data_IF_308173605054
#
_entry.id   IF_308173605054
#
_cell.length_a   1.000
_cell.length_b   1.000
_cell.length_c   1.000
_cell.angle_alpha   90.00
_cell.angle_beta   90.00
_cell.angle_gamma   90.00
#
_symmetry.space_group_name_H-M   'P 1'
#
loop_
_entity.id
_entity.type
_entity.pdbx_description
1 polymer ?
#
# COMPACT_ATOMS: atom_id res chain seq x y z
N UNK A 1 -31.52 -15.18 10.08
CA UNK A 1 -30.56 -14.73 9.15
C UNK A 1 -30.95 -14.07 7.99
N UNK A 2 -29.89 -13.07 8.09
CA UNK A 2 -30.68 -12.35 5.93
C UNK A 2 -30.11 -12.76 5.33
N UNK A 3 -31.28 -13.20 4.62
CA UNK A 3 -30.67 -14.16 3.65
C UNK A 3 -29.52 -13.28 2.23
N UNK A 4 -28.32 -13.51 2.57
CA UNK A 4 -27.79 -12.69 1.52
C UNK A 4 -27.40 -13.46 0.27
N UNK A 5 -27.39 -12.72 -0.78
CA UNK A 5 -26.68 -13.17 -1.99
C UNK A 5 -25.59 -13.95 -2.11
N UNK A 6 -25.52 -14.73 -2.25
CA UNK A 6 -24.59 -15.91 -2.25
C UNK A 6 -23.68 -15.99 -3.81
N UNK A 7 -22.22 -15.73 -3.83
CA UNK A 7 -21.32 -16.11 -5.15
C UNK A 7 -20.44 -17.10 -4.50
N UNK A 8 -19.94 -17.73 -5.37
CA UNK A 8 -19.04 -18.92 -5.11
C UNK A 8 -17.60 -18.94 -6.05
N UNK A 9 -16.59 -18.98 -5.37
CA UNK A 9 -15.03 -19.01 -6.16
C UNK A 9 -14.21 -19.86 -5.19
N UNK A 10 -13.56 -20.38 -6.49
CA UNK A 10 -12.26 -21.35 -5.66
C UNK A 10 -11.34 -20.32 -5.04
N UNK A 11 -11.19 -19.14 -5.25
CA UNK A 11 -10.15 -18.45 -4.34
C UNK A 11 -10.87 -16.84 -4.05
N UNK A 12 -11.13 -16.58 -2.99
CA UNK A 12 -11.43 -14.94 -2.69
C UNK A 12 -10.12 -14.05 -2.18
N UNK A 13 -9.75 -13.17 -2.69
CA UNK A 13 -8.58 -12.19 -2.33
C UNK A 13 -9.27 -10.42 -1.41
N UNK A 14 -9.22 -10.21 -0.45
CA UNK A 14 -9.71 -9.32 0.22
C UNK A 14 -8.15 -8.56 0.32
N UNK A 15 -8.54 -7.61 -0.37
CA UNK A 15 -7.52 -6.43 -0.72
C UNK A 15 -6.66 -6.61 -2.26
N UNK A 16 -7.54 -5.62 -3.09
CA UNK A 16 -6.30 -5.09 -4.34
C UNK A 16 -5.67 -3.98 -4.44
N UNK A 17 -4.33 -4.19 -3.39
CA UNK A 17 -3.16 -3.95 -3.22
C UNK A 17 -2.35 -4.73 -4.35
N UNK A 18 -0.84 -4.20 -4.30
CA UNK A 18 0.24 -5.22 -5.22
C UNK A 18 0.36 -6.37 -4.72
N UNK A 19 0.12 -6.61 -3.33
CA UNK A 19 -0.01 -7.87 -2.87
C UNK A 19 -0.94 -9.22 -3.03
N UNK A 20 -2.13 -8.60 -3.16
CA UNK A 20 -3.68 -9.51 -3.55
C UNK A 20 -3.17 -9.56 -4.99
N UNK A 21 -3.17 -8.54 -5.67
CA UNK A 21 -3.43 -8.23 -7.12
C UNK A 21 -1.99 -8.99 -7.28
N UNK A 22 -0.99 -9.42 -7.21
CA UNK A 22 0.60 -10.41 -7.71
C UNK A 22 -0.38 -11.79 -7.71
N UNK A 23 -0.73 -12.22 -6.30
CA UNK A 23 -1.04 -13.41 -5.80
C UNK A 23 -2.36 -13.85 -6.75
N UNK A 24 -3.23 -13.24 -7.25
CA UNK A 24 -4.45 -13.37 -8.29
C UNK A 24 -3.61 -13.78 -9.45
N UNK A 25 -2.71 -12.89 -9.99
CA UNK A 25 -2.26 -12.79 -11.42
C UNK A 25 -1.27 -14.40 -11.72
N UNK A 26 -0.77 -14.67 -10.27
CA UNK A 26 0.07 -15.88 -10.33
C UNK A 26 -1.02 -16.76 -10.12
N UNK A 27 -1.43 -16.92 -9.48
CA UNK A 27 -2.83 -18.51 -9.63
C UNK A 27 -3.46 -18.29 -10.77
N UNK A 28 -3.85 -17.80 -11.48
CA UNK A 28 -4.40 -17.71 -13.03
C UNK A 28 -2.98 -17.76 -13.72
N UNK A 29 -1.94 -17.62 -13.98
CA UNK A 29 -1.21 -18.18 -14.50
C UNK A 29 -1.01 -19.33 -14.09
N UNK A 30 -0.87 -20.17 -12.98
CA UNK A 30 -0.49 -21.63 -12.76
C UNK A 30 -1.84 -22.40 -12.94
N UNK A 31 -2.71 -21.97 -12.83
CA UNK A 31 -4.02 -22.51 -13.40
C UNK A 31 -3.81 -22.84 -14.77
N UNK A 32 -3.53 -21.75 -15.70
CA UNK A 32 -3.44 -22.13 -17.20
C UNK A 32 -2.34 -22.89 -17.36
N UNK A 33 -0.76 -22.75 -16.77
CA UNK A 33 0.17 -23.44 -16.86
C UNK A 33 -0.62 -25.09 -16.10
N UNK A 34 -1.42 -25.91 -15.06
CA UNK A 34 -1.87 -26.51 -14.95
C UNK A 34 -2.88 -27.23 -15.57
N UNK A 35 -3.83 -26.70 -16.53
CA UNK A 35 -4.92 -26.97 -17.27
C UNK A 35 -5.70 -26.94 -16.34
N UNK A 36 -5.88 -25.86 -15.26
CA UNK A 36 -7.20 -25.71 -14.25
C UNK A 36 -7.77 -24.38 -14.84
N UNK A 37 -9.09 -24.54 -14.40
CA UNK A 37 -9.85 -23.38 -14.30
C UNK A 37 -10.03 -22.85 -12.86
N UNK A 38 -9.24 -21.94 -12.85
CA UNK A 38 -9.85 -21.49 -11.38
C UNK A 38 -10.80 -20.23 -11.52
N UNK A 39 -11.62 -20.44 -10.95
CA UNK A 39 -12.19 -18.76 -10.79
C UNK A 39 -11.65 -17.81 -9.44
N UNK A 40 -11.40 -16.76 -9.57
CA UNK A 40 -10.54 -16.06 -8.48
C UNK A 40 -11.73 -14.69 -8.24
N UNK A 41 -11.72 -14.24 -7.69
CA UNK A 41 -12.60 -12.87 -6.85
C UNK A 41 -11.47 -12.15 -6.33
N UNK A 42 -11.09 -10.31 -6.62
CA UNK A 42 -10.28 -9.64 -5.76
C UNK A 42 -11.49 -8.76 -5.56
N UNK A 43 -11.86 -8.41 -3.98
CA UNK A 43 -12.71 -7.14 -3.73
C UNK A 43 -11.93 -6.17 -2.89
N UNK A 44 -12.15 -5.03 -3.42
CA UNK A 44 -11.71 -3.62 -3.08
C UNK A 44 -12.53 -2.58 -2.05
N UNK A 45 -11.76 -2.29 -1.24
CA UNK A 45 -13.08 -1.28 -0.41
C UNK A 45 -13.12 0.05 -1.04
N UNK A 46 -11.65 0.54 -1.45
CA UNK A 46 -11.95 1.68 -2.52
C UNK A 46 -12.70 1.50 -3.54
N UNK A 47 -13.30 3.18 -4.11
CA UNK A 47 -13.85 3.43 -5.09
C UNK A 47 -13.55 2.65 -6.78
N UNK A 48 -12.38 2.98 -6.64
CA UNK A 48 -11.57 2.26 -7.87
C UNK A 48 -10.14 1.75 -6.89
N UNK A 49 -9.25 0.41 -7.77
CA UNK A 49 -8.14 0.13 -7.48
C UNK A 49 -6.93 1.52 -7.19
N UNK A 50 -6.66 1.42 -6.18
CA UNK A 50 -5.45 2.42 -6.25
C UNK A 50 -5.86 3.47 -5.35
N UNK A 51 -6.73 4.17 -5.26
CA UNK A 51 -7.94 5.12 -4.44
C UNK A 51 -6.95 5.20 -3.48
N UNK A 52 -7.09 4.21 -2.63
CA UNK A 52 -6.42 4.54 -0.88
C UNK A 52 -4.81 4.39 -0.89
N UNK A 53 -4.21 4.33 -2.18
CA UNK A 53 -2.74 4.17 -2.11
C UNK A 53 -1.93 5.68 -3.46
N UNK A 54 -1.78 6.76 -1.90
CA UNK A 54 -1.19 7.96 -1.95
C UNK A 54 0.34 7.49 -1.95
N UNK A 55 0.82 7.57 -2.42
CA UNK A 55 2.60 6.83 -2.50
C UNK A 55 3.44 7.24 -4.34
N UNK A 56 4.67 8.06 -3.82
CA UNK A 56 5.49 7.44 -4.75
C UNK A 56 6.41 5.46 -4.02
N UNK A 57 6.96 5.66 -4.66
CA UNK A 57 7.59 4.73 -4.62
C UNK A 57 9.04 4.30 -5.77
N UNK A 58 10.47 3.24 -4.94
CA UNK A 58 10.92 3.20 -5.76
C UNK A 58 11.05 1.51 -5.98
N UNK A 59 10.89 1.43 -7.27
CA UNK A 59 10.79 -0.50 -7.54
C UNK A 59 11.97 -1.04 -8.15
N UNK A 60 12.50 -2.14 -7.76
CA UNK A 60 13.06 -3.14 -8.21
C UNK A 60 12.18 -4.17 -9.16
N UNK A 61 12.88 -4.33 -10.27
CA UNK A 61 12.04 -4.79 -11.38
C UNK A 61 11.59 -6.52 -10.95
N UNK A 62 12.94 -6.77 -10.01
CA UNK A 62 12.79 -8.48 -9.94
C UNK A 62 11.85 -9.19 -9.92
N UNK A 63 11.24 -9.17 -8.82
CA UNK A 63 9.55 -9.45 -8.27
C UNK A 63 8.81 -9.36 -9.83
N UNK A 64 8.81 -8.27 -10.59
CA UNK A 64 7.66 -7.56 -11.39
C UNK A 64 8.60 -8.40 -12.62
N UNK A 65 9.90 -8.77 -13.39
CA UNK A 65 10.40 -9.09 -14.25
C UNK A 65 10.12 -10.83 -14.44
N UNK A 66 9.99 -11.72 -12.81
CA UNK A 66 8.95 -12.35 -12.99
C UNK A 66 8.00 -13.40 -12.65
N UNK A 67 7.07 -11.90 -12.19
CA UNK A 67 5.54 -12.47 -12.64
C UNK A 67 5.16 -11.97 -14.14
N UNK A 68 5.59 -11.09 -14.32
CA UNK A 68 5.27 -10.06 -15.79
C UNK A 68 6.20 -9.92 -16.30
N UNK A 69 6.93 -10.90 -17.30
CA UNK A 69 8.59 -11.05 -17.76
C UNK A 69 8.33 -9.64 -19.43
N UNK A 70 7.01 -9.93 -19.51
CA UNK A 70 6.84 -8.99 -20.59
C UNK A 70 6.18 -7.81 -20.40
N UNK A 71 6.25 -7.13 -19.14
CA UNK A 71 5.82 -5.69 -18.61
C UNK A 71 6.49 -4.85 -19.28
N UNK A 72 7.46 -4.68 -19.82
CA UNK A 72 7.83 -3.39 -20.51
C UNK A 72 7.23 -3.24 -21.88
N UNK A 73 6.52 -3.94 -22.67
CA UNK A 73 5.25 -4.21 -23.69
C UNK A 73 4.25 -3.81 -23.22
N UNK A 74 3.53 -4.08 -22.03
CA UNK A 74 2.54 -4.06 -21.43
C UNK A 74 1.99 -2.41 -21.18
N UNK A 75 2.39 -1.84 -21.42
CA UNK A 75 2.18 0.06 -21.39
C UNK A 75 2.40 -0.07 -20.09
N UNK A 76 3.15 -0.37 -19.17
CA UNK A 76 3.61 -0.64 -17.58
C UNK A 76 3.81 1.17 -17.34
N UNK A 77 3.54 1.67 -15.95
CA UNK A 77 3.79 2.97 -15.54
C UNK A 77 5.47 3.27 -15.38
N UNK A 78 6.14 1.89 -15.52
CA UNK A 78 7.72 1.94 -14.82
C UNK A 78 8.47 2.77 -16.33
N UNK A 79 8.39 4.09 -16.11
CA UNK A 79 8.98 4.95 -17.69
C UNK A 79 10.48 5.84 -16.76
N UNK A 80 10.03 6.10 -15.15
CA UNK A 80 11.33 6.95 -14.89
C UNK A 80 12.67 6.34 -13.95
N UNK A 81 13.34 6.12 -14.61
CA UNK A 81 14.80 5.37 -13.97
C UNK A 81 15.15 6.12 -12.97
N UNK A 82 15.69 5.53 -12.37
CA UNK A 82 16.20 6.57 -10.46
C UNK A 82 17.32 6.75 -11.03
N UNK A 83 18.12 8.24 -11.13
CA UNK A 83 19.40 8.86 -11.69
C UNK A 83 20.02 9.19 -10.57
N UNK A 84 19.79 9.76 -9.81
CA UNK A 84 20.39 10.21 -8.56
C UNK A 84 19.92 10.15 -6.99
N UNK A 85 20.67 9.64 -6.58
CA UNK A 85 20.22 9.23 -4.79
C UNK A 85 20.90 10.33 -4.02
N UNK A 86 20.29 10.94 -2.84
CA UNK A 86 21.15 11.63 -2.30
C UNK A 86 20.64 11.22 -1.28
N UNK A 87 21.69 11.05 0.44
CA UNK A 87 20.96 10.80 1.75
C UNK A 87 21.37 12.25 1.92
N UNK A 88 20.57 12.87 2.78
CA UNK A 88 21.13 14.16 3.28
C UNK A 88 20.72 13.80 5.09
N UNK A 89 21.74 14.72 5.85
CA UNK A 89 20.95 14.80 7.69
C UNK A 89 20.87 15.86 7.43
N UNK A 90 19.63 16.41 8.00
CA UNK A 90 19.33 17.67 7.97
C UNK A 90 19.61 18.31 9.63
N UNK A 91 20.02 19.85 9.98
CA UNK A 91 19.67 20.24 10.72
C UNK A 91 18.40 20.87 11.18
N UNK A 92 18.67 22.34 11.67
CA UNK A 92 17.32 22.77 11.72
C UNK A 92 17.46 23.90 10.33
N UNK A 93 18.53 24.45 9.89
CA UNK A 93 18.68 25.20 8.70
C UNK A 93 19.43 25.07 8.08
N UNK A 94 20.36 23.72 7.75
CA UNK A 94 21.17 22.83 7.02
C UNK A 94 21.14 21.90 6.89
N UNK A 95 21.96 21.15 5.17
CA UNK A 95 21.89 19.94 5.04
C UNK A 95 23.26 19.52 4.71
N UNK A 96 23.67 18.41 5.47
CA UNK A 96 25.16 17.52 5.25
C UNK A 96 24.64 16.40 4.40
N UNK A 97 24.94 16.28 3.51
CA UNK A 97 25.42 15.06 2.09
C UNK A 97 26.15 13.93 3.05
N UNK A 98 25.16 12.87 3.06
CA UNK A 98 25.80 11.85 3.91
C UNK A 98 25.97 10.36 2.79
N UNK A 99 27.24 9.55 2.63
CA UNK A 99 27.33 8.09 2.02
C UNK A 99 25.86 7.79 1.58
N UNK A 100 25.65 7.61 0.77
CA UNK A 100 24.24 6.15 0.50
C UNK A 100 24.55 5.46 1.27
N UNK A 101 23.69 4.40 1.69
CA UNK A 101 24.11 3.05 2.73
C UNK A 101 23.80 2.14 1.41
N UNK A 102 24.28 0.62 0.86
CA UNK A 102 24.16 0.15 -0.01
C UNK A 102 22.58 -0.51 -0.21
N UNK A 103 21.98 -0.37 0.49
CA UNK A 103 20.77 -1.24 0.27
C UNK A 103 20.01 0.51 0.21
N UNK A 104 20.12 0.97 0.24
CA UNK A 104 19.58 2.53 -0.38
C UNK A 104 19.91 2.85 -1.91
N UNK A 105 20.88 1.89 -2.24
CA UNK A 105 20.86 2.79 -3.63
C UNK A 105 20.35 1.94 -4.73
N UNK A 106 19.31 2.65 -5.65
CA UNK A 106 18.41 2.64 -6.58
C UNK A 106 19.41 2.67 -8.20
N UNK A 107 20.05 2.22 -8.44
CA UNK A 107 20.88 1.95 -9.87
C UNK A 107 20.20 1.14 -10.39
N UNK A 108 19.41 1.07 -11.60
CA UNK A 108 18.42 0.53 -12.14
C UNK A 108 17.59 0.27 -12.05
N UNK A 109 16.91 0.58 -10.72
CA UNK A 109 15.35 1.11 -10.47
C UNK A 109 14.51 1.78 -11.11
N UNK A 110 13.07 1.89 -10.98
CA UNK A 110 12.16 2.86 -11.18
C UNK A 110 11.96 3.80 -10.01
N UNK A 111 11.35 5.09 -10.20
CA UNK A 111 10.43 6.25 -9.32
C UNK A 111 8.93 5.81 -10.05
N UNK A 112 8.12 4.99 -9.40
CA UNK A 112 6.82 5.59 -9.53
C UNK A 112 5.62 5.98 -8.86
N UNK A 113 4.48 6.01 -9.55
CA UNK A 113 3.24 6.42 -8.81
C UNK A 113 3.01 4.75 -8.04
N UNK A 114 2.64 4.32 -6.91
CA UNK A 114 2.02 3.08 -6.62
C UNK A 114 0.80 2.72 -7.12
N UNK A 115 0.14 4.35 -7.02
CA UNK A 115 -1.23 4.11 -7.28
C UNK A 115 -1.26 3.31 -8.68
N UNK A 116 -0.37 4.34 -9.36
CA UNK A 116 -0.73 3.92 -11.25
C UNK A 116 -0.23 2.73 -11.27
N UNK A 117 0.91 2.11 -10.56
CA UNK A 117 1.52 0.93 -10.75
C UNK A 117 0.03 -0.44 -10.43
N UNK A 118 -0.44 -0.06 -9.58
CA UNK A 118 -1.87 -0.83 -8.62
C UNK A 118 -2.73 -0.94 -9.79
N UNK A 119 -3.21 0.02 -10.33
CA UNK A 119 -3.92 -0.11 -11.48
C UNK A 119 -3.86 -0.34 -12.40
N UNK A 120 -2.38 -0.97 -12.89
CA UNK A 120 -1.80 -1.35 -13.94
C UNK A 120 -2.00 -3.02 -13.41
N UNK A 121 -1.86 -2.89 -12.53
CA UNK A 121 -1.85 -4.67 -11.85
C UNK A 121 -3.22 -5.15 -11.66
N UNK A 122 -4.34 -4.32 -11.63
CA UNK A 122 -5.29 -4.61 -11.80
C UNK A 122 -5.66 -5.42 -13.33
N UNK A 123 -5.38 -4.70 -14.53
CA UNK A 123 -5.63 -4.29 -15.91
C UNK A 123 -4.69 -5.63 -15.76
N UNK A 124 -3.80 -5.90 -15.65
CA UNK A 124 -3.19 -7.36 -16.14
C UNK A 124 -3.81 -8.77 -15.24
N UNK A 125 -4.53 -8.14 -14.23
CA UNK A 125 -5.37 -9.39 -13.74
C UNK A 125 -6.37 -9.85 -14.17
N UNK A 126 -7.04 -8.47 -14.65
CA UNK A 126 -8.82 -8.68 -15.39
C UNK A 126 -7.95 -9.48 -16.74
N UNK A 127 -6.89 -8.86 -17.67
CA UNK A 127 -6.37 -9.77 -18.78
C UNK A 127 -6.34 -11.21 -18.44
N UNK A 128 -6.51 -11.90 -17.37
CA UNK A 128 -6.31 -12.93 -16.97
C UNK A 128 -7.20 -13.83 -16.14
N UNK A 129 -8.33 -13.09 -17.02
CA UNK A 129 -10.14 -13.37 -16.38
C UNK A 129 -10.22 -13.57 -14.76
N UNK A 130 -9.30 -12.54 -14.10
CA UNK A 130 -9.68 -12.23 -12.86
C UNK A 130 -10.73 -11.11 -12.44
N UNK A 131 -11.86 -11.73 -11.62
CA UNK A 131 -12.83 -10.43 -11.30
C UNK A 131 -12.06 -9.61 -10.44
N UNK A 132 -12.38 -8.24 -10.67
CA UNK A 132 -12.02 -7.32 -9.60
C UNK A 132 -13.58 -6.15 -9.61
N UNK A 133 -13.17 -6.11 -8.62
CA UNK A 133 -14.26 -5.73 -7.73
C UNK A 133 -14.28 -4.38 -6.52
N UNK A 134 -13.74 -3.50 -7.11
CA UNK A 134 -13.56 -2.19 -6.55
C UNK A 134 -14.74 -1.50 -5.88
N UNK A 135 -15.27 -0.96 -4.55
CA UNK A 135 -15.99 -0.53 -3.99
C UNK A 135 -17.08 -1.50 -2.84
N UNK A 136 -16.32 -3.04 -2.93
CA UNK A 136 -16.76 -3.98 -2.00
C UNK A 136 -15.86 -3.80 -1.10
N UNK A 137 -16.62 -3.55 0.71
CA UNK A 137 -15.54 -4.07 1.45
C UNK A 137 -15.72 -4.67 2.44
N UNK A 138 -15.27 -6.29 2.30
CA UNK A 138 -15.29 -7.14 3.22
C UNK A 138 -15.21 -6.95 4.76
N UNK A 139 -16.59 -7.52 5.31
CA UNK A 139 -16.75 -7.13 6.91
C UNK A 139 -17.04 -8.13 7.76
N UNK A 140 -16.90 -8.91 7.47
CA UNK A 140 -17.08 -10.27 8.47
C UNK A 140 -16.39 -11.53 7.57
N UNK A 141 -15.69 -12.42 8.18
CA UNK A 141 -15.27 -13.33 7.78
C UNK A 141 -16.37 -14.49 8.18
N UNK A 142 -16.35 -15.63 6.75
CA UNK A 142 -17.32 -16.60 7.30
C UNK A 142 -16.75 -17.99 7.36
N UNK A 143 -17.31 -18.48 8.65
CA UNK A 143 -16.92 -19.57 9.26
C UNK A 143 -17.96 -20.93 9.19
N UNK A 144 -17.33 -22.56 9.14
CA UNK A 144 -18.40 -23.26 9.14
C UNK A 144 -17.89 -23.61 10.15
N UNK A 145 -18.63 -24.91 10.96
CA UNK A 145 -19.07 -25.64 12.00
C UNK A 145 -17.46 -25.96 12.66
N UNK A 146 -16.65 -26.37 11.66
CA UNK A 146 -15.36 -26.35 12.00
C UNK A 146 -14.53 -25.31 11.60
N UNK A 147 -14.89 -24.16 12.25
CA UNK A 147 -13.87 -23.16 12.06
C UNK A 147 -13.15 -22.67 11.22
N UNK A 148 -13.80 -23.47 9.93
CA UNK A 148 -12.43 -23.10 8.75
C UNK A 148 -13.56 -21.66 8.15
N UNK A 149 -12.30 -21.15 7.65
CA UNK A 149 -12.98 -20.22 6.76
C UNK A 149 -13.54 -20.25 5.89
N UNK A 150 -14.17 -20.24 5.27
CA UNK A 150 -15.27 -20.37 4.25
C UNK A 150 -15.82 -19.66 2.79
N UNK A 151 -15.07 -17.92 3.33
CA UNK A 151 -15.27 -16.99 2.86
C UNK A 151 -14.90 -15.83 3.44
N UNK A 152 -15.58 -14.89 2.89
CA UNK A 152 -16.02 -13.31 3.31
C UNK A 152 -17.55 -12.75 3.17
N UNK A 153 -18.29 -11.99 3.87
CA UNK A 153 -19.28 -11.19 3.37
C UNK A 153 -19.03 -9.59 3.50
N UNK A 154 -19.63 -9.09 2.71
CA UNK A 154 -19.29 -7.75 2.08
C UNK A 154 -19.97 -6.52 2.94
N UNK A 155 -20.36 -5.50 2.97
CA UNK A 155 -20.46 -4.11 4.04
C UNK A 155 -21.86 -3.91 3.26
N UNK A 156 -23.57 -4.02 3.90
CA UNK A 156 -24.33 -3.42 3.41
C UNK A 156 -23.52 -1.87 2.78
N UNK A 157 -24.39 -1.06 1.89
CA UNK A 157 -24.26 -0.02 1.09
C UNK A 157 -25.09 1.03 1.44
N UNK A 158 -25.30 2.14 1.51
CA UNK A 158 -26.53 3.30 1.96
C UNK A 158 -27.19 3.35 3.23
N UNK A 159 -26.58 2.59 4.27
CA UNK A 159 -27.19 2.67 5.42
C UNK A 159 -27.01 4.22 5.95
N UNK A 160 -28.09 4.68 6.30
CA UNK A 160 -27.75 6.33 7.14
C UNK A 160 -26.98 6.14 8.38
N UNK A 161 -26.85 7.79 9.11
CA UNK A 161 -25.84 7.18 10.45
C UNK A 161 -26.56 7.08 12.06
N UNK A 162 -28.17 6.74 11.57
CA UNK A 162 -28.93 6.17 12.71
C UNK A 162 -29.00 4.38 12.28
N UNK A 163 -28.24 4.14 11.24
CA UNK A 163 -28.55 2.36 11.34
C UNK A 163 -29.38 1.96 10.15
N UNK A 164 -30.35 3.21 10.00
CA UNK A 164 -31.97 2.69 9.36
C UNK A 164 -31.32 2.71 7.48
N UNK A 165 -32.08 1.81 6.68
CA UNK A 165 -32.09 1.82 5.16
C UNK A 165 -32.47 2.54 4.99
N UNK A 166 -31.27 3.38 4.25
CA UNK A 166 -31.42 4.93 3.33
C UNK A 166 -32.25 4.73 1.50
N UNK A 167 -32.57 5.59 0.39
CA UNK A 167 -32.49 5.79 -0.30
C UNK A 167 -31.82 4.78 -1.43
N UNK A 168 -30.38 4.88 -1.28
CA UNK A 168 -29.52 3.93 -1.92
C UNK A 168 -29.22 2.83 -1.22
N UNK A 169 -29.88 2.20 -0.32
CA UNK A 169 -29.41 0.72 0.43
C UNK A 169 -29.18 -0.46 -0.58
N UNK A 170 -28.47 -0.95 -0.38
CA UNK A 170 -27.81 -2.35 -1.03
C UNK A 170 -27.38 -3.06 0.14
N UNK A 171 -27.88 -4.32 0.10
CA UNK A 171 -27.54 -5.16 1.34
C UNK A 171 -26.20 -5.78 0.58
N UNK A 172 -25.04 -6.29 1.44
CA UNK A 172 -23.74 -6.88 1.25
C UNK A 172 -24.42 -8.37 0.53
N UNK A 173 -23.34 -8.80 0.21
CA UNK A 173 -22.88 -10.50 -0.39
C UNK A 173 -22.06 -11.17 0.24
N UNK A 174 -22.40 -12.51 0.10
CA UNK A 174 -21.60 -13.38 0.80
C UNK A 174 -20.50 -14.10 -0.17
N UNK A 175 -19.31 -13.85 -0.39
CA UNK A 175 -18.56 -14.18 -1.12
C UNK A 175 -17.60 -15.78 -0.62
N UNK A 176 -18.27 -16.77 -0.95
CA UNK A 176 -17.98 -18.02 -0.21
C UNK A 176 -16.94 -18.59 -1.46
N UNK A 177 -15.48 -19.11 -0.75
CA UNK A 177 -14.22 -19.68 -1.33
C UNK A 177 -14.01 -21.05 -0.40
N UNK A 178 -13.25 -22.03 -1.61
CA UNK A 178 -12.40 -23.19 -0.93
C UNK A 178 -11.12 -22.42 -0.21
N UNK A 179 -10.37 -20.90 -1.03
CA UNK A 179 -9.17 -20.36 0.09
C UNK A 179 -9.87 -18.98 0.12
N UNK A 180 -9.49 -18.44 1.15
CA UNK A 180 -9.39 -17.09 1.21
C UNK A 180 -8.15 -16.24 0.98
N UNK A 181 -7.51 -15.42 0.92
CA UNK A 181 -6.26 -14.47 0.83
C UNK A 181 -6.60 -12.86 1.52
N UNK A 182 -5.82 -12.99 2.51
CA UNK A 182 -6.29 -11.57 3.21
C UNK A 182 -5.14 -10.69 3.13
N UNK A 183 -5.18 -9.93 2.42
CA UNK A 183 -4.13 -8.44 1.27
C UNK A 183 -4.42 -7.59 1.30
N UNK A 184 -4.94 -7.10 3.18
CA UNK A 184 -5.53 -5.95 3.83
C UNK A 184 -4.63 -4.95 4.20
N UNK A 185 -3.48 -5.22 3.80
CA UNK A 185 -2.17 -4.48 4.68
C UNK A 185 -1.49 -4.69 6.38
N UNK A 186 -1.14 -4.06 6.55
CA UNK A 186 -0.20 -3.53 7.66
C UNK A 186 -1.22 -3.83 9.00
N UNK A 187 -2.23 -3.65 8.90
CA UNK A 187 -3.03 -3.21 9.74
C UNK A 187 -4.82 -3.73 9.13
N UNK A 188 -5.03 -4.57 8.54
CA UNK A 188 -6.23 -5.47 7.77
C UNK A 188 -7.31 -5.39 9.36
N UNK A 189 -8.27 -5.20 9.55
CA UNK A 189 -9.63 -5.36 10.48
C UNK A 189 -9.78 -6.61 10.34
N UNK A 190 -9.86 -7.78 9.63
CA UNK A 190 -9.80 -9.44 9.51
C UNK A 190 -9.08 -9.91 9.41
N UNK A 191 -8.24 -9.56 9.25
CA UNK A 191 -6.62 -9.86 9.34
C UNK A 191 -6.20 -10.13 11.31
N UNK A 192 -6.61 -8.95 11.88
CA UNK A 192 -6.68 -8.93 13.30
C UNK A 192 -7.62 -10.00 13.99
N UNK A 193 -8.88 -10.33 13.70
CA UNK A 193 -9.40 -11.35 13.93
C UNK A 193 -8.96 -12.42 13.68
N UNK A 194 -8.03 -12.77 12.50
CA UNK A 194 -7.56 -14.02 12.36
C UNK A 194 -6.78 -14.67 12.85
N UNK A 195 -5.64 -13.47 13.18
CA UNK A 195 -4.28 -13.52 14.67
C UNK A 195 -5.29 -13.38 15.79
N UNK A 196 -5.59 -13.20 16.29
CA UNK A 196 -6.48 -13.80 17.83
C UNK A 196 -7.28 -14.41 17.34
N UNK A 197 -8.55 -15.01 16.55
CA UNK A 197 -8.63 -16.32 16.70
C UNK A 197 -7.62 -17.78 16.58
N UNK A 198 -6.86 -17.50 15.77
CA UNK A 198 -5.96 -18.61 15.33
C UNK A 198 -4.64 -18.39 16.33
N UNK A 199 -4.66 -17.56 17.23
CA UNK A 199 -3.10 -17.23 17.35
C UNK A 199 -2.17 -17.63 17.02
N UNK A 200 -1.85 -16.68 15.45
CA UNK A 200 -1.20 -16.48 14.85
C UNK A 200 0.42 -15.77 14.55
N UNK A 201 -0.06 -15.12 15.96
CA UNK A 201 1.20 -14.09 16.27
C UNK A 201 2.02 -14.79 17.64
N UNK A 202 1.60 -15.93 17.76
CA UNK A 202 2.19 -17.12 19.01
C UNK A 202 3.91 -17.18 18.16
N UNK A 203 4.57 -16.75 19.52
CA UNK A 203 5.71 -17.14 19.68
C UNK A 203 6.84 -16.48 18.42
N UNK A 204 5.84 -14.90 17.94
CA UNK A 204 6.58 -14.14 16.94
C UNK A 204 7.05 -12.38 18.07
N UNK A 205 8.22 -11.92 17.82
CA UNK A 205 8.43 -10.47 18.43
C UNK A 205 7.40 -9.49 18.33
N UNK A 206 7.07 -8.87 19.10
CA UNK A 206 6.16 -8.22 18.58
C UNK A 206 6.19 -6.77 17.55
N UNK A 207 5.49 -6.80 16.89
CA UNK A 207 5.50 -5.41 15.69
C UNK A 207 5.28 -4.12 15.86
N UNK A 208 6.10 -3.69 15.35
CA UNK A 208 6.88 -2.07 15.56
C UNK A 208 5.87 -1.69 14.19
N UNK A 209 5.41 -0.31 14.75
CA UNK A 209 4.97 0.46 13.41
C UNK A 209 4.82 1.91 13.28
N UNK A 210 5.29 2.22 12.20
CA UNK A 210 5.52 3.49 11.54
C UNK A 210 4.06 4.49 10.75
N UNK A 211 3.85 5.81 11.10
CA UNK A 211 2.88 6.80 10.49
C UNK A 211 3.75 7.25 9.12
N UNK A 212 3.85 7.24 7.80
CA UNK A 212 3.98 7.89 6.49
C UNK A 212 2.89 8.35 6.44
N UNK A 213 3.33 9.93 6.40
CA UNK A 213 2.34 10.71 5.74
C UNK A 213 2.93 11.41 4.81
N UNK A 214 2.12 11.46 3.83
CA UNK A 214 2.88 11.37 2.13
C UNK A 214 1.79 13.06 1.44
N UNK A 215 2.54 13.28 0.63
CA UNK A 215 2.07 13.99 -0.19
C UNK A 215 2.66 14.14 -1.89
N UNK A 216 1.68 14.24 -2.94
CA UNK A 216 2.12 14.33 -4.23
C UNK A 216 1.56 16.19 -4.61
N UNK A 217 2.86 16.63 -5.14
CA UNK A 217 3.14 18.01 -5.57
C UNK A 217 3.44 18.29 -6.96
N UNK A 218 2.66 19.22 -7.78
CA UNK A 218 2.96 19.64 -9.23
C UNK A 218 3.74 20.61 -8.67
N UNK A 219 5.12 20.82 -9.25
CA UNK A 219 6.47 22.18 -8.56
C UNK A 219 6.19 22.85 -10.15
N UNK A 220 6.88 23.69 -10.00
CA UNK A 220 7.23 24.25 -10.89
C UNK A 220 8.39 23.43 -11.99
N UNK A 221 8.41 23.62 -13.16
CA UNK A 221 9.30 22.96 -13.93
C UNK A 221 10.97 23.25 -13.61
N UNK A 222 11.78 24.27 -13.38
CA UNK A 222 12.51 24.55 -12.74
C UNK A 222 13.28 23.60 -11.36
N UNK A 223 11.95 23.66 -10.47
CA UNK A 223 12.08 22.48 -9.20
C UNK A 223 12.00 21.04 -9.74
N UNK A 224 11.56 20.58 -10.94
CA UNK A 224 11.73 19.40 -11.53
C UNK A 224 12.58 18.20 -12.01
N UNK A 225 13.34 17.60 -11.46
CA UNK A 225 13.83 16.85 -11.92
C UNK A 225 13.73 15.31 -11.40
N UNK A 226 13.03 14.87 -12.94
CA UNK A 226 12.87 13.20 -12.75
C UNK A 226 13.85 12.25 -12.59
N UNK A 227 13.84 11.13 -11.60
CA UNK A 227 14.90 10.61 -11.81
C UNK A 227 15.45 10.63 -10.34
N UNK A 228 14.92 12.11 -9.82
CA UNK A 228 16.38 12.25 -8.69
C UNK A 228 15.39 11.19 -7.25
N UNK A 229 16.51 11.10 -6.37
CA UNK A 229 15.81 9.78 -5.19
C UNK A 229 16.34 11.11 -3.77
N UNK A 230 15.95 11.69 -3.01
CA UNK A 230 16.19 12.00 -1.93
C UNK A 230 15.99 11.58 -0.63
N UNK A 231 16.92 11.01 0.29
CA UNK A 231 16.25 10.41 1.49
C UNK A 231 16.87 11.25 2.50
N UNK A 232 16.06 11.91 3.56
CA UNK A 232 16.26 12.81 4.52
C UNK A 232 16.44 11.70 5.88
N UNK A 233 17.26 12.28 7.28
CA UNK A 233 17.08 11.61 8.13
C UNK A 233 17.82 13.26 8.87
N UNK A 234 17.32 13.23 10.52
CA UNK A 234 17.41 14.10 11.52
C UNK A 234 16.73 15.46 11.76
N UNK A 235 16.74 16.39 11.50
CA UNK A 235 15.49 17.05 11.78
C UNK A 235 14.18 17.28 10.77
N UNK A 236 13.37 17.13 11.16
CA UNK A 236 12.81 17.67 12.63
C UNK A 236 12.68 17.00 13.69
N UNK A 237 13.12 15.70 13.55
CA UNK A 237 13.10 14.89 14.78
C UNK A 237 14.27 14.92 15.76
N UNK A 238 14.11 14.29 16.95
CA UNK A 238 14.85 14.84 17.69
C UNK A 238 15.72 12.81 17.82
N UNK A 239 17.05 12.67 18.10
CA UNK A 239 17.68 11.62 17.99
C UNK A 239 16.91 10.75 18.94
N UNK A 240 16.22 10.70 19.63
CA UNK A 240 15.66 10.17 20.66
C UNK A 240 14.22 9.06 19.84
N UNK A 241 13.85 9.56 18.24
CA UNK A 241 12.61 9.38 17.47
C UNK A 241 12.78 9.15 16.53
N UNK A 242 12.62 7.58 15.76
CA UNK A 242 12.86 6.88 15.05
C UNK A 242 12.47 7.79 14.06
N UNK A 243 12.77 7.86 12.28
CA UNK A 243 11.85 8.32 11.03
C UNK A 243 12.56 9.00 9.96
N UNK A 244 12.37 9.56 9.29
CA UNK A 244 12.91 10.08 8.15
C UNK A 244 11.80 10.80 7.09
N UNK A 245 12.23 10.89 5.92
CA UNK A 245 11.53 11.17 5.00
C UNK A 245 12.15 10.82 3.58
N UNK A 246 11.76 10.78 2.53
CA UNK A 246 11.13 10.68 1.40
C UNK A 246 10.94 11.74 0.48
N UNK A 247 11.89 11.96 -1.00
CA UNK A 247 11.41 12.83 -2.34
C UNK A 247 11.29 12.57 -3.48
N UNK A 248 10.82 12.21 -4.11
CA UNK A 248 10.91 11.63 -5.23
C UNK A 248 10.21 12.02 -6.49
N UNK A 249 11.23 12.16 -7.63
CA UNK A 249 10.53 13.65 -8.81
C UNK A 249 10.30 12.15 -9.57
N UNK A 250 8.89 12.83 -9.81
CA UNK A 250 8.06 11.65 -11.56
C UNK A 250 8.23 12.45 -12.74
N UNK A 251 7.69 12.25 -13.10
CA UNK A 251 7.61 12.74 -14.53
C UNK A 251 6.67 14.30 -14.42
N UNK A 252 6.12 14.41 -15.55
CA UNK A 252 5.28 15.91 -15.44
C UNK A 252 5.27 17.21 -14.19
N UNK A 253 6.23 17.29 -13.81
CA UNK A 253 6.67 18.18 -13.17
C UNK A 253 6.03 17.72 -11.63
N UNK A 254 6.14 16.74 -11.42
CA UNK A 254 5.49 15.98 -10.20
C UNK A 254 6.66 15.07 -8.97
N UNK A 255 6.38 15.24 -7.68
CA UNK A 255 7.25 15.33 -6.73
C UNK A 255 6.42 14.68 -5.43
N UNK A 256 6.64 13.68 -5.29
CA UNK A 256 6.33 12.66 -4.26
C UNK A 256 6.58 12.81 -2.60
N UNK A 257 6.19 13.26 -2.03
CA UNK A 257 7.22 13.77 -0.56
C UNK A 257 6.31 13.05 0.72
N UNK A 258 7.07 12.53 1.16
CA UNK A 258 6.89 11.53 2.66
C UNK A 258 7.62 11.92 4.03
N UNK A 259 6.91 11.87 5.17
CA UNK A 259 7.37 11.44 5.87
C UNK A 259 7.09 10.61 7.45
N UNK A 260 7.81 9.67 7.60
CA UNK A 260 7.72 8.94 7.82
C UNK A 260 8.47 8.72 9.58
N UNK A 261 7.42 8.26 10.68
CA UNK A 261 7.59 8.18 12.33
C UNK A 261 7.42 7.01 12.95
N UNK A 262 8.31 6.55 13.55
CA UNK A 262 7.80 5.71 14.06
C UNK A 262 7.05 5.55 15.41
N UNK A 263 5.21 4.68 15.61
CA UNK A 263 4.62 5.12 16.64
C UNK A 263 5.16 4.57 17.94
N UNK A 264 6.40 4.32 18.05
CA UNK A 264 7.06 3.86 19.50
C UNK A 264 7.56 5.64 20.39
N UNK A 265 7.70 6.45 19.73
CA UNK A 265 7.79 7.70 20.03
C UNK A 265 7.25 8.01 21.47
N UNK A 266 8.33 8.56 22.69
CA UNK A 266 7.96 8.84 23.37
C UNK A 266 7.35 9.95 24.26
N UNK A 267 7.26 11.09 23.38
CA UNK A 267 7.16 12.73 23.39
C UNK A 267 5.52 12.72 23.39
N UNK A 268 4.76 12.59 24.45
CA UNK A 268 3.23 12.86 23.87
C UNK A 268 2.53 14.05 23.43
N UNK A 269 3.73 14.98 22.68
CA UNK A 269 3.39 16.33 22.49
C UNK A 269 3.42 16.53 20.92
N UNK A 270 4.48 15.65 20.45
CA UNK A 270 4.79 15.09 19.47
C UNK A 270 3.70 14.81 18.28
N UNK A 271 3.31 15.51 17.54
CA UNK A 271 2.46 15.06 16.25
C UNK A 271 3.28 15.33 15.11
N UNK A 272 2.76 13.76 14.30
CA UNK A 272 3.29 13.43 13.44
C UNK A 272 2.89 14.74 12.10
N UNK A 273 1.97 14.62 11.93
CA UNK A 273 1.65 15.84 11.03
C UNK A 273 2.26 16.87 11.26
N UNK A 274 2.34 17.83 12.64
CA UNK A 274 2.97 19.01 12.50
C UNK A 274 4.43 18.81 12.36
N UNK A 275 5.35 17.79 12.44
CA UNK A 275 6.85 17.73 12.00
C UNK A 275 6.78 17.53 10.39
N UNK A 276 5.74 16.79 9.91
CA UNK A 276 6.16 16.94 8.77
C UNK A 276 5.71 18.32 7.77
N UNK A 277 5.10 19.15 8.45
CA UNK A 277 5.00 20.85 8.05
C UNK A 277 5.98 21.48 8.46
N UNK A 278 6.81 21.10 9.66
CA UNK A 278 8.28 21.75 10.11
C UNK A 278 9.17 20.87 8.58
N UNK A 279 9.31 19.99 8.70
CA UNK A 279 9.95 19.53 7.60
C UNK A 279 10.05 20.42 6.29
N UNK A 280 8.47 20.44 5.62
CA UNK A 280 8.37 21.45 4.44
C UNK A 280 9.03 22.74 4.22
N UNK A 281 9.12 23.23 5.26
CA UNK A 281 9.49 24.39 5.80
C UNK A 281 11.15 24.53 5.65
N UNK A 282 11.98 23.18 6.05
CA UNK A 282 13.39 23.37 5.79
C UNK A 282 14.09 24.01 4.13
N UNK A 283 14.88 24.89 4.59
CA UNK A 283 15.83 25.28 2.99
C UNK A 283 15.81 24.32 1.86
N UNK A 284 15.83 23.63 2.39
CA UNK A 284 16.26 22.79 0.76
C UNK A 284 15.09 22.01 0.47
N UNK A 285 13.93 21.74 1.30
CA UNK A 285 12.67 21.40 0.79
C UNK A 285 11.62 22.18 0.34
N UNK A 286 11.44 23.26 1.31
CA UNK A 286 11.43 24.12 0.73
C UNK A 286 11.26 24.75 -1.00
N UNK A 287 12.42 25.02 -1.11
CA UNK A 287 12.93 25.76 -2.59
C UNK A 287 12.33 24.58 -3.37
N UNK A 288 11.87 23.07 -3.98
CA UNK A 288 11.35 22.41 -4.05
C UNK A 288 10.22 22.84 -4.44
N UNK A 289 9.05 22.58 -3.17
CA UNK A 289 7.79 22.96 -3.25
C UNK A 289 7.58 24.59 -3.37
N UNK A 290 8.34 25.41 -3.48
CA UNK A 290 8.22 26.99 -3.87
C UNK A 290 7.42 27.05 -5.16
N UNK A 291 5.95 27.76 -5.10
CA UNK A 291 5.60 28.03 -6.14
C UNK A 291 4.46 26.80 -6.89
N UNK A 292 4.89 25.38 -6.07
CA UNK A 292 4.22 24.26 -6.29
C UNK A 292 2.76 24.49 -5.93
N UNK A 293 1.60 23.57 -6.34
CA UNK A 293 0.20 23.09 -5.55
C UNK A 293 0.43 21.54 -5.37
N UNK A 294 -0.05 21.10 -3.77
CA UNK A 294 -0.29 20.05 -3.28
C UNK A 294 -1.29 19.50 -4.44
N UNK A 295 -1.19 18.29 -4.75
CA UNK A 295 -2.57 17.98 -5.71
C UNK A 295 -3.26 16.35 -4.86
N UNK A 296 -2.35 15.96 -3.73
CA UNK A 296 -3.03 15.06 -3.45
C UNK A 296 -2.38 14.41 -2.11
N UNK A 297 -2.80 13.70 -1.21
CA UNK A 297 -2.18 13.47 0.35
C UNK A 297 -3.08 12.09 0.96
N UNK A 298 -2.03 11.62 1.88
CA UNK A 298 -2.44 10.34 1.94
C UNK A 298 -1.12 10.12 3.57
N UNK A 299 -2.58 9.23 4.33
CA UNK A 299 -1.37 8.92 5.47
C UNK A 299 -1.38 7.65 5.93
N UNK A 300 -0.62 6.44 6.02
CA UNK A 300 -0.90 4.74 6.23
C UNK A 300 0.41 4.31 7.64
N UNK A 301 -0.29 3.43 8.60
CA UNK A 301 0.70 2.80 9.34
C UNK A 301 1.76 1.65 7.90
N UNK A 302 2.57 1.69 8.37
CA UNK A 302 3.59 0.95 7.88
C UNK A 302 4.09 -0.20 9.23
N UNK A 303 4.61 -1.45 8.86
CA UNK A 303 5.37 -2.44 9.74
C UNK A 303 6.96 -2.47 9.53
N UNK A 304 7.26 -2.06 10.54
CA UNK A 304 8.59 -2.14 11.03
C UNK A 304 9.29 -3.57 11.71
N UNK A 305 8.73 -4.01 12.44
CA UNK A 305 9.15 -4.97 13.22
C UNK A 305 9.70 -6.41 12.35
N UNK A 306 10.09 -5.77 11.10
CA UNK A 306 10.86 -7.24 10.28
C UNK A 306 9.82 -8.62 10.33
N UNK A 307 10.65 -9.45 9.92
CA UNK A 307 10.06 -10.75 9.73
C UNK A 307 10.03 -11.51 11.17
N UNK A 308 10.88 -11.46 12.05
CA UNK A 308 10.57 -12.10 13.52
C UNK A 308 9.12 -11.40 13.72
N UNK A 309 8.52 -10.51 13.13
CA UNK A 309 6.75 -10.07 13.69
C UNK A 309 6.06 -10.14 12.88
N UNK A 310 6.08 -11.04 11.76
CA UNK A 310 5.62 -11.45 10.72
C UNK A 310 4.32 -12.78 11.27
N UNK A 311 2.87 -12.52 11.44
CA UNK A 311 2.25 -13.58 11.97
C UNK A 311 2.61 -14.70 11.14
N UNK A 312 2.03 -15.98 11.30
CA UNK A 312 1.98 -16.92 10.43
C UNK A 312 1.23 -16.66 8.95
N UNK A 313 1.44 -17.38 8.26
CA UNK A 313 0.88 -16.71 7.13
C UNK A 313 -0.37 -17.19 5.84
N UNK A 314 -0.29 -18.97 7.01
CA UNK A 314 -1.11 -19.94 6.65
C UNK A 314 -1.53 -20.56 7.87
N UNK A 315 -3.15 -21.20 7.34
CA UNK A 315 -3.57 -21.61 8.74
C UNK A 315 -4.29 -22.80 7.95
N UNK A 316 -4.20 -24.08 8.23
CA UNK A 316 -4.43 -25.38 7.96
C UNK A 316 -6.34 -24.99 7.58
#
# INVERSE_FOLDING_TARGET
MSDKEKMEYDVVVVGAGPSGLSAAIRLKQLSKENNKDLSVCVIEKGSEVGAHIVSGAVIETKALDELIPDWKTKNSPLKIKATDDKFLYLTETKSIKLPTPPQMHNKGNYIISLSDFTKWLAEQAEALEVEVYPGFSASEILFNEQDKVIGVATCDMGRLKDGTEGPNFEQGIELHATQTIFSEGCRGHLGKILMEKFDLNKDNSPQTYGIGIKELWEVSPENSKPGSIVHTTGWPLKTDTYGGSFLYHLDNNKVSIGFVIGLDYKNPYLSPYLEFQRFKHHPEIKKILEGGRRINYGARALNEGGIQSLPKLTFP
#
